data_IF_164198957136
#
_entry.id   IF_164198957136
#
_cell.length_a   1.000
_cell.length_b   1.000
_cell.length_c   1.000
_cell.angle_alpha   90.00
_cell.angle_beta   90.00
_cell.angle_gamma   90.00
#
_symmetry.space_group_name_H-M   'P 1'
#
loop_
_entity.id
_entity.type
_entity.pdbx_description
1 polymer ?
#
# COMPACT_ATOMS: atom_id res chain seq x y z
N UNK A 1 -18.25 -17.62 9.27
CA UNK A 1 -17.11 -17.99 8.36
C UNK A 1 -15.91 -17.26 8.65
N UNK A 2 -15.91 -16.01 8.74
CA UNK A 2 -14.90 -15.27 8.77
C UNK A 2 -13.58 -15.27 9.57
N UNK A 3 -13.77 -16.34 10.94
CA UNK A 3 -12.32 -16.52 12.02
C UNK A 3 -11.62 -17.70 11.22
N UNK A 4 -11.77 -18.48 10.07
CA UNK A 4 -11.23 -19.05 9.61
C UNK A 4 -9.79 -18.33 8.35
N UNK A 5 -10.24 -17.13 8.10
CA UNK A 5 -9.17 -16.41 7.48
C UNK A 5 -8.05 -16.02 7.87
N UNK A 6 -7.27 -16.73 7.24
CA UNK A 6 -5.38 -15.96 7.86
C UNK A 6 -5.28 -14.54 7.49
N UNK A 7 -4.55 -13.89 8.36
CA UNK A 7 -4.46 -12.64 8.45
C UNK A 7 -3.45 -11.70 7.42
N UNK A 8 -3.18 -12.63 6.52
CA UNK A 8 -2.00 -12.01 5.40
C UNK A 8 -3.26 -12.23 4.38
N UNK A 9 -4.68 -13.34 4.44
CA UNK A 9 -5.64 -13.43 3.17
C UNK A 9 -6.47 -12.03 3.23
N UNK A 10 -6.72 -11.34 4.73
CA UNK A 10 -7.63 -10.78 4.67
C UNK A 10 -6.28 -9.34 4.62
N UNK A 11 -5.54 -8.73 4.30
CA UNK A 11 -4.95 -7.74 4.22
C UNK A 11 -4.42 -7.77 2.83
N UNK A 12 -4.09 -8.87 2.11
CA UNK A 12 -4.14 -9.06 0.56
C UNK A 12 -5.31 -8.69 0.03
N UNK A 13 -6.58 -9.26 0.17
CA UNK A 13 -8.08 -9.07 -0.09
C UNK A 13 -8.21 -7.46 0.37
N UNK A 14 -7.90 -6.91 1.00
CA UNK A 14 -8.09 -5.01 1.38
C UNK A 14 -6.96 -4.37 0.68
N UNK A 15 -6.20 -4.85 0.06
CA UNK A 15 -5.33 -4.15 -0.55
C UNK A 15 -5.57 -4.56 -2.10
N UNK A 16 -6.13 -5.97 -2.51
CA UNK A 16 -6.47 -6.20 -3.58
C UNK A 16 -7.90 -5.29 -4.12
N UNK A 17 -8.96 -5.32 -3.22
CA UNK A 17 -9.94 -4.01 -3.22
C UNK A 17 -9.47 -2.55 -3.08
N UNK A 18 -8.16 -2.45 -2.54
CA UNK A 18 -8.22 -1.16 -2.87
C UNK A 18 -7.68 -0.74 -3.78
N UNK A 19 -6.46 -1.50 -4.37
CA UNK A 19 -5.77 -1.48 -6.12
C UNK A 19 -6.98 -1.42 -7.06
N UNK A 20 -7.95 -2.38 -7.36
CA UNK A 20 -9.27 -2.32 -7.35
C UNK A 20 -9.94 -1.23 -7.67
N UNK A 21 -10.24 -0.07 -6.49
CA UNK A 21 -10.94 1.23 -6.31
C UNK A 21 -10.38 2.00 -6.96
N UNK A 22 -8.60 2.03 -7.12
CA UNK A 22 -7.81 3.23 -7.37
C UNK A 22 -8.08 3.29 -9.59
N UNK A 23 -7.59 1.79 -9.65
CA UNK A 23 -7.73 2.14 -10.96
C UNK A 23 -9.27 2.16 -11.46
N UNK A 24 -10.02 1.95 -10.90
CA UNK A 24 -11.73 2.50 -10.87
C UNK A 24 -11.60 4.04 -11.44
N UNK A 25 -11.32 4.58 -10.10
CA UNK A 25 -11.28 6.18 -9.84
C UNK A 25 -10.36 6.49 -10.92
N UNK A 26 -8.98 6.10 -11.50
CA UNK A 26 -7.86 6.70 -12.21
C UNK A 26 -8.69 6.23 -13.63
N UNK A 27 -9.33 5.31 -13.96
CA UNK A 27 -10.05 5.73 -15.03
C UNK A 27 -11.20 6.51 -15.65
N UNK A 28 -11.93 6.55 -14.33
CA UNK A 28 -12.90 7.69 -14.42
C UNK A 28 -12.30 8.76 -14.61
N UNK A 29 -11.04 9.10 -13.68
CA UNK A 29 -10.98 10.48 -13.88
C UNK A 29 -10.33 11.02 -14.95
N UNK A 30 -9.45 9.75 -16.03
CA UNK A 30 -9.04 9.73 -16.55
C UNK A 30 -10.03 10.42 -18.19
N UNK A 31 -11.36 9.37 -18.08
CA UNK A 31 -12.54 10.23 -19.09
C UNK A 31 -13.12 11.47 -19.09
N UNK A 32 -13.19 11.80 -17.53
CA UNK A 32 -13.77 13.52 -17.24
C UNK A 32 -12.61 14.37 -17.80
N UNK A 33 -11.18 14.05 -17.78
CA UNK A 33 -10.54 14.45 -18.15
C UNK A 33 -9.85 14.83 -19.61
N UNK A 34 -10.60 14.06 -20.06
CA UNK A 34 -10.62 13.78 -21.89
C UNK A 34 -11.82 14.16 -22.48
N UNK A 35 -12.63 14.12 -21.80
CA UNK A 35 -13.79 15.08 -22.19
C UNK A 35 -13.99 16.45 -22.19
N UNK A 36 -13.43 16.60 -21.18
CA UNK A 36 -13.21 17.95 -20.65
C UNK A 36 -11.97 18.70 -21.88
N UNK A 37 -10.98 18.43 -21.56
CA UNK A 37 -10.02 18.74 -22.88
C UNK A 37 -11.31 18.90 -24.40
N UNK A 38 -11.34 17.71 -24.42
CA UNK A 38 -11.72 17.91 -26.05
C UNK A 38 -13.56 19.07 -26.45
N UNK A 39 -13.80 18.91 -25.15
CA UNK A 39 -15.01 20.57 -24.86
C UNK A 39 -14.45 22.15 -25.26
N UNK A 40 -13.34 21.73 -24.40
CA UNK A 40 -12.25 22.91 -24.47
C UNK A 40 -11.74 23.32 -25.88
N UNK A 41 -11.18 22.31 -26.03
CA UNK A 41 -10.70 22.90 -28.20
C UNK A 41 -11.96 23.19 -28.57
N UNK A 42 -13.22 22.16 -28.83
CA UNK A 42 -14.22 22.31 -29.61
C UNK A 42 -14.93 23.75 -29.59
N UNK A 43 -15.08 24.23 -28.01
CA UNK A 43 -15.10 25.68 -27.66
C UNK A 43 -14.48 26.25 -28.53
N UNK A 44 -13.22 26.14 -27.91
CA UNK A 44 -12.03 27.83 -28.83
C UNK A 44 -11.91 27.33 -30.37
N UNK A 45 -12.58 26.40 -30.63
CA UNK A 45 -11.88 26.65 -32.23
C UNK A 45 -13.91 27.22 -32.61
N UNK A 46 -14.86 26.93 -32.19
CA UNK A 46 -15.92 27.69 -32.48
C UNK A 46 -15.93 29.09 -31.97
N UNK A 47 -15.18 29.64 -30.90
CA UNK A 47 -15.06 31.16 -30.60
C UNK A 47 -14.48 31.48 -31.88
N UNK A 48 -13.02 31.21 -32.11
CA UNK A 48 -12.25 31.77 -32.97
C UNK A 48 -13.04 31.77 -34.19
N UNK A 49 -13.50 30.63 -34.65
CA UNK A 49 -14.58 30.83 -35.55
C UNK A 49 -15.27 32.18 -35.54
N UNK A 50 -16.47 32.32 -34.98
CA UNK A 50 -16.98 33.29 -34.41
C UNK A 50 -16.08 34.83 -34.53
N UNK A 51 -14.87 35.00 -34.10
CA UNK A 51 -13.93 35.64 -34.25
C UNK A 51 -13.61 36.07 -35.38
N UNK A 52 -12.93 35.50 -35.98
CA UNK A 52 -12.95 35.52 -37.73
C UNK A 52 -13.68 36.17 -38.53
N UNK A 53 -15.30 35.37 -37.95
CA UNK A 53 -16.55 36.16 -39.09
C UNK A 53 -16.61 37.32 -38.14
N UNK A 54 -16.55 37.72 -37.69
CA UNK A 54 -17.14 38.94 -36.46
C UNK A 54 -16.00 39.94 -37.11
N UNK A 55 -14.72 39.19 -37.02
CA UNK A 55 -13.97 40.77 -38.01
C UNK A 55 -14.01 40.88 -39.74
N UNK A 56 -14.45 39.74 -39.69
CA UNK A 56 -14.94 39.59 -41.48
C UNK A 56 -16.08 40.69 -41.70
N UNK A 57 -17.09 40.43 -40.64
CA UNK A 57 -18.76 41.38 -40.76
C UNK A 57 -17.92 42.98 -40.48
N UNK A 58 -17.48 43.04 -39.28
CA UNK A 58 -17.04 44.90 -39.15
C UNK A 58 -15.93 45.44 -40.37
N UNK A 59 -15.20 44.72 -41.02
CA UNK A 59 -14.39 45.36 -41.72
C UNK A 59 -14.51 45.34 -43.42
N UNK A 60 -16.33 44.47 -43.25
CA UNK A 60 -17.08 45.25 -44.52
C UNK A 60 -17.82 46.15 -44.26
N UNK A 61 -18.30 46.38 -43.38
CA UNK A 61 -19.19 47.48 -42.86
C UNK A 61 -18.21 48.78 -42.98
N UNK A 62 -16.73 48.49 -42.33
CA UNK A 62 -15.61 49.60 -42.60
C UNK A 62 -15.74 50.14 -43.85
N UNK A 63 -15.43 48.85 -45.03
CA UNK A 63 -15.58 48.97 -46.02
C UNK A 63 -16.46 49.79 -46.93
N UNK A 64 -17.96 49.56 -46.64
CA UNK A 64 -19.11 49.97 -47.11
C UNK A 64 -19.23 52.16 -46.55
N UNK A 65 -18.78 52.26 -45.49
CA UNK A 65 -18.32 53.28 -44.99
C UNK A 65 -17.61 54.13 -45.57
N UNK A 66 -16.63 53.55 -45.38
CA UNK A 66 -15.05 54.26 -46.83
C UNK A 66 -16.26 54.30 -48.25
N UNK A 67 -16.28 53.43 -48.72
CA UNK A 67 -16.92 53.63 -50.08
C UNK A 67 -18.28 54.41 -49.96
N UNK A 68 -19.31 54.87 -49.07
CA UNK A 68 -20.16 56.04 -49.01
C UNK A 68 -19.23 57.67 -49.09
N UNK A 69 -18.55 57.35 -48.10
CA UNK A 69 -17.66 58.61 -47.72
C UNK A 69 -17.12 59.16 -48.82
N UNK A 70 -16.41 58.19 -50.04
CA UNK A 70 -15.51 58.43 -51.31
C UNK A 70 -16.38 58.90 -52.19
N UNK A 71 -18.16 57.99 -52.41
CA UNK A 71 -19.13 58.36 -53.47
C UNK A 71 -19.45 59.95 -53.56
N UNK A 72 -19.77 60.23 -51.90
CA UNK A 72 -20.39 61.45 -51.52
C UNK A 72 -19.55 62.66 -51.58
N UNK A 73 -18.21 62.31 -51.47
CA UNK A 73 -17.01 63.51 -52.29
C UNK A 73 -16.34 63.45 -53.31
N UNK A 74 -16.99 62.58 -54.29
CA UNK A 74 -16.92 62.57 -55.70
C UNK A 74 -17.80 63.77 -56.66
N UNK A 75 -19.26 63.57 -55.60
CA UNK A 75 -20.62 64.46 -56.11
C UNK A 75 -19.91 66.09 -55.84
N UNK A 76 -19.34 66.45 -54.22
CA UNK A 76 -18.81 67.26 -54.17
C UNK A 76 -18.05 68.17 -55.22
N UNK A 77 -18.40 69.72 -55.59
CA UNK A 77 -17.63 70.33 -56.45
C UNK A 77 -15.59 70.34 -55.92
N UNK A 78 -15.08 70.19 -57.14
CA UNK A 78 -13.33 70.27 -56.88
C UNK A 78 -13.16 71.65 -56.54
N UNK A 79 -14.31 72.25 -56.10
CA UNK A 79 -13.49 73.45 -55.11
C UNK A 79 -13.45 73.31 -53.78
N UNK A 80 -14.58 72.38 -53.02
CA UNK A 80 -14.54 72.44 -51.57
C UNK A 80 -13.31 71.14 -51.60
N UNK A 81 -12.26 71.86 -50.65
CA UNK A 81 -11.11 71.13 -49.85
C UNK A 81 -11.65 69.75 -49.40
N UNK A 82 -13.00 69.44 -48.86
CA UNK A 82 -13.25 68.24 -48.10
C UNK A 82 -12.93 67.18 -49.27
N UNK A 83 -13.31 67.61 -50.87
CA UNK A 83 -13.09 66.57 -51.79
C UNK A 83 -12.24 65.90 -52.26
N UNK A 84 -10.72 66.30 -51.80
CA UNK A 84 -9.53 65.74 -51.63
C UNK A 84 -9.50 64.37 -51.21
N UNK A 85 -10.13 64.37 -50.32
CA UNK A 85 -10.04 62.53 -49.42
C UNK A 85 -10.57 61.47 -50.84
N UNK A 86 -11.07 61.76 -51.62
CA UNK A 86 -12.00 61.06 -52.06
C UNK A 86 -11.09 59.88 -52.71
N UNK A 87 -10.21 59.78 -53.09
CA UNK A 87 -9.01 58.93 -53.57
C UNK A 87 -8.54 58.17 -52.38
N UNK A 88 -8.11 58.43 -51.14
CA UNK A 88 -7.62 58.35 -49.94
C UNK A 88 -8.83 57.43 -49.01
N UNK A 89 -9.73 57.81 -49.60
CA UNK A 89 -11.10 56.77 -48.92
C UNK A 89 -11.49 55.92 -49.71
N UNK A 90 -10.99 55.48 -51.07
CA UNK A 90 -11.40 54.72 -51.72
C UNK A 90 -9.81 53.42 -51.52
N UNK A 91 -8.87 54.32 -51.68
CA UNK A 91 -7.80 52.99 -50.73
C UNK A 91 -8.39 52.39 -49.55
N UNK A 92 -8.39 53.18 -48.83
CA UNK A 92 -8.60 52.86 -47.40
C UNK A 92 -10.22 51.79 -47.48
N UNK A 93 -10.91 51.65 -48.48
CA UNK A 93 -11.95 50.80 -49.09
C UNK A 93 -11.42 49.61 -49.20
N UNK A 94 -10.75 50.03 -50.33
CA UNK A 94 -9.91 48.51 -51.24
C UNK A 94 -8.92 47.40 -49.78
N UNK A 95 -8.08 48.10 -48.76
CA UNK A 95 -7.67 47.87 -48.25
C UNK A 95 -8.84 47.11 -46.94
N UNK A 96 -9.70 47.67 -46.25
CA UNK A 96 -10.52 47.39 -45.32
C UNK A 96 -10.80 45.97 -45.89
N UNK A 97 -11.29 45.90 -47.37
CA UNK A 97 -12.28 44.50 -47.80
C UNK A 97 -11.44 43.60 -48.29
N UNK A 98 -9.95 43.93 -48.21
CA UNK A 98 -8.81 42.79 -48.63
C UNK A 98 -8.23 42.62 -47.05
N UNK A 99 -8.58 42.92 -46.26
CA UNK A 99 -8.23 42.41 -44.75
C UNK A 99 -9.64 41.63 -44.56
N UNK A 100 -11.01 41.79 -44.67
CA UNK A 100 -11.99 41.16 -44.38
C UNK A 100 -11.94 39.78 -45.46
N UNK A 101 -11.48 39.72 -46.38
CA UNK A 101 -11.63 38.65 -46.98
C UNK A 101 -9.99 37.75 -46.21
N UNK A 102 -9.12 38.30 -45.70
CA UNK A 102 -8.21 37.45 -45.32
C UNK A 102 -9.01 36.59 -43.53
N UNK A 103 -9.73 37.73 -43.44
CA UNK A 103 -10.45 36.97 -41.83
C UNK A 103 -11.32 35.86 -42.41
N UNK A 104 -12.15 36.31 -43.72
CA UNK A 104 -12.79 35.24 -44.20
C UNK A 104 -12.03 33.79 -44.41
N UNK A 105 -11.21 34.13 -45.42
CA UNK A 105 -10.06 32.95 -45.44
C UNK A 105 -10.11 32.12 -44.40
N UNK A 106 -9.50 32.38 -43.14
CA UNK A 106 -9.28 32.02 -41.54
C UNK A 106 -10.20 31.39 -41.22
N UNK A 107 -11.69 31.93 -41.46
CA UNK A 107 -13.00 31.53 -41.05
C UNK A 107 -13.32 30.08 -41.83
N UNK A 108 -12.77 30.00 -43.46
CA UNK A 108 -12.92 28.82 -44.01
C UNK A 108 -11.80 28.01 -43.68
N UNK A 109 -10.79 27.75 -43.29
CA UNK A 109 -9.85 27.01 -42.91
C UNK A 109 -9.98 26.46 -42.43
N UNK A 110 -11.18 26.89 -40.95
CA UNK A 110 -11.06 25.95 -39.95
C UNK A 110 -12.42 25.09 -39.74
N UNK A 111 -12.46 24.00 -39.68
CA UNK A 111 -13.44 23.00 -40.52
C UNK A 111 -14.73 23.74 -39.01
N UNK A 112 -15.90 23.38 -40.14
CA UNK A 112 -17.46 23.63 -39.30
C UNK A 112 -17.47 22.46 -38.41
N UNK A 113 -18.10 22.55 -36.88
CA UNK A 113 -18.76 21.11 -36.54
C UNK A 113 -20.12 20.82 -37.22
N UNK A 114 -20.44 20.40 -37.08
CA UNK A 114 -21.83 18.96 -38.31
C UNK A 114 -22.89 20.22 -37.73
N UNK A 115 -22.81 20.33 -36.63
CA UNK A 115 -24.52 21.14 -36.46
C UNK A 115 -24.49 22.82 -37.16
N UNK A 116 -22.96 23.13 -37.35
CA UNK A 116 -22.67 24.80 -38.10
C UNK A 116 -22.95 24.41 -39.27
N UNK A 117 -22.59 23.53 -40.37
CA UNK A 117 -22.10 23.68 -41.32
C UNK A 117 -23.03 24.17 -42.37
N UNK A 118 -24.83 24.18 -42.02
CA UNK A 118 -25.37 24.71 -42.77
C UNK A 118 -25.40 26.56 -42.03
N UNK A 119 -25.58 26.51 -41.42
CA UNK A 119 -25.14 28.31 -40.94
C UNK A 119 -23.71 28.87 -41.91
N UNK A 120 -23.06 27.90 -41.58
CA UNK A 120 -21.40 28.41 -42.05
C UNK A 120 -21.93 28.61 -43.72
N UNK A 121 -22.69 27.15 -44.41
CA UNK A 121 -23.06 27.81 -45.99
C UNK A 121 -23.73 29.02 -46.30
N UNK A 122 -24.99 29.12 -45.71
CA UNK A 122 -25.70 30.29 -45.53
C UNK A 122 -25.31 31.58 -45.77
N UNK A 123 -23.88 31.46 -44.65
CA UNK A 123 -22.48 32.65 -44.21
C UNK A 123 -22.13 32.87 -45.82
N UNK A 124 -21.18 31.23 -46.14
CA UNK A 124 -20.64 31.84 -47.55
C UNK A 124 -21.17 32.31 -48.92
N UNK A 125 -22.62 32.20 -49.19
CA UNK A 125 -23.14 32.47 -49.96
C UNK A 125 -23.37 33.98 -49.79
N UNK A 126 -23.75 34.47 -48.68
CA UNK A 126 -24.48 36.21 -48.50
C UNK A 126 -22.84 36.80 -48.49
N UNK A 127 -21.91 36.09 -47.88
CA UNK A 127 -20.42 36.94 -47.54
C UNK A 127 -19.78 36.94 -49.55
N UNK A 128 -20.05 35.98 -50.10
CA UNK A 128 -19.47 35.93 -51.57
C UNK A 128 -20.31 36.84 -52.16
N UNK A 129 -22.21 37.16 -52.23
CA UNK A 129 -22.69 37.82 -52.74
C UNK A 129 -22.07 39.60 -52.67
N UNK A 130 -22.56 39.85 -51.23
CA UNK A 130 -22.41 41.42 -50.34
C UNK A 130 -20.37 41.48 -50.90
N UNK A 131 -19.48 40.61 -50.81
CA UNK A 131 -18.21 41.15 -51.06
C UNK A 131 -17.87 41.54 -52.54
N UNK A 132 -18.18 40.70 -53.29
CA UNK A 132 -18.52 41.03 -54.83
C UNK A 132 -19.18 42.33 -54.99
N UNK A 133 -20.61 42.66 -55.01
CA UNK A 133 -20.93 43.69 -54.63
C UNK A 133 -20.15 44.96 -53.86
N UNK A 134 -19.27 44.97 -53.22
CA UNK A 134 -18.47 45.79 -52.14
C UNK A 134 -17.34 45.89 -53.53
N UNK A 135 -16.95 45.15 -54.18
CA UNK A 135 -15.80 45.18 -54.81
C UNK A 135 -16.63 45.95 -56.26
N UNK A 136 -17.61 45.73 -57.10
CA UNK A 136 -18.37 46.20 -58.11
C UNK A 136 -17.85 47.95 -57.43
N UNK A 137 -18.62 48.42 -56.58
CA UNK A 137 -18.83 49.67 -56.02
C UNK A 137 -17.02 50.28 -55.87
N UNK A 138 -16.30 49.76 -55.47
CA UNK A 138 -14.94 49.62 -55.59
C UNK A 138 -14.60 50.16 -57.17
N UNK A 139 -14.94 49.42 -58.00
CA UNK A 139 -14.24 49.72 -59.54
C UNK A 139 -15.23 50.86 -60.25
N UNK A 140 -16.51 50.88 -59.54
CA UNK A 140 -17.34 52.11 -59.93
C UNK A 140 -16.71 53.16 -59.57
N UNK A 141 -16.50 53.71 -58.38
CA UNK A 141 -16.27 54.94 -57.90
C UNK A 141 -14.76 55.03 -58.14
N UNK A 142 -13.82 54.06 -58.67
CA UNK A 142 -12.35 54.28 -59.62
C UNK A 142 -12.32 55.04 -60.74
N UNK A 143 -13.27 54.60 -61.88
CA UNK A 143 -14.01 55.25 -62.65
C UNK A 143 -14.73 56.57 -62.69
N UNK A 144 -15.21 56.77 -61.40
CA UNK A 144 -15.97 58.49 -61.37
C UNK A 144 -17.52 58.16 -61.52
N UNK A 145 -17.95 56.85 -61.89
CA UNK A 145 -19.26 55.89 -62.29
C UNK A 145 -20.30 56.33 -61.38
N UNK A 146 -20.46 57.25 -60.28
CA UNK A 146 -21.44 57.62 -59.61
C UNK A 146 -22.76 56.95 -59.82
N UNK A 147 -23.27 56.91 -60.71
CA UNK A 147 -24.45 56.73 -61.12
C UNK A 147 -25.07 55.16 -61.42
N UNK A 148 -24.02 54.29 -61.32
CA UNK A 148 -23.75 52.76 -61.15
C UNK A 148 -23.38 52.17 -59.70
N UNK A 149 -22.77 53.13 -59.38
CA UNK A 149 -22.93 53.08 -57.56
C UNK A 149 -23.88 53.25 -56.91
N UNK A 150 -25.00 54.27 -57.55
CA UNK A 150 -25.97 54.14 -56.79
C UNK A 150 -27.05 53.10 -57.26
N UNK A 151 -26.97 52.67 -58.26
CA UNK A 151 -28.32 52.22 -59.10
C UNK A 151 -27.96 50.57 -58.26
N UNK A 152 -26.39 49.81 -57.88
CA UNK A 152 -26.82 48.81 -57.19
C UNK A 152 -27.44 48.58 -56.00
N UNK A 153 -27.90 47.51 -55.68
CA UNK A 153 -29.30 47.05 -54.32
C UNK A 153 -28.33 46.95 -52.95
N UNK A 154 -26.80 47.36 -52.78
CA UNK A 154 -26.01 46.81 -51.98
C UNK A 154 -26.96 47.17 -50.09
N UNK A 155 -27.76 47.53 -50.06
CA UNK A 155 -28.30 47.79 -49.38
C UNK A 155 -28.80 46.11 -48.38
N UNK A 156 -29.65 46.11 -49.75
CA UNK A 156 -30.44 44.41 -49.56
C UNK A 156 -29.61 43.34 -49.24
N UNK A 157 -27.94 43.43 -49.78
CA UNK A 157 -27.12 42.88 -49.84
C UNK A 157 -26.42 42.73 -48.14
N UNK A 158 -26.19 43.84 -47.65
CA UNK A 158 -25.64 44.14 -46.73
C UNK A 158 -26.64 43.23 -45.23
N UNK A 159 -27.94 43.67 -45.59
CA UNK A 159 -28.69 43.41 -44.66
C UNK A 159 -28.94 41.41 -44.32
N UNK A 160 -28.71 41.24 -45.78
CA UNK A 160 -28.90 39.81 -45.67
C UNK A 160 -27.53 38.74 -45.19
N UNK A 161 -26.58 39.37 -45.34
CA UNK A 161 -25.45 39.09 -44.63
C UNK A 161 -25.24 39.21 -42.99
N UNK A 162 -26.16 40.58 -42.58
CA UNK A 162 -26.35 40.78 -41.25
C UNK A 162 -27.20 39.70 -40.97
N UNK A 163 -28.27 39.46 -41.60
CA UNK A 163 -29.21 38.65 -40.75
C UNK A 163 -28.56 36.96 -40.76
N UNK A 164 -27.57 36.41 -41.83
CA UNK A 164 -27.11 35.69 -41.63
C UNK A 164 -25.82 35.41 -40.87
N UNK A 165 -25.36 36.58 -40.54
CA UNK A 165 -24.16 36.63 -39.22
C UNK A 165 -24.89 36.33 -38.13
N UNK A 166 -26.07 37.34 -37.95
CA UNK A 166 -26.76 37.25 -36.56
C UNK A 166 -27.85 35.43 -36.50
N UNK A 167 -27.79 34.82 -36.91
CA UNK A 167 -28.08 33.73 -37.12
C UNK A 167 -27.04 32.55 -36.69
N UNK A 168 -25.41 33.07 -37.38
CA UNK A 168 -24.65 32.16 -36.90
C UNK A 168 -24.23 32.21 -35.97
N UNK A 169 -24.56 33.30 -35.64
CA UNK A 169 -23.80 34.26 -34.15
C UNK A 169 -24.60 32.85 -32.96
N UNK A 170 -26.17 33.61 -32.85
CA UNK A 170 -27.28 32.50 -31.81
C UNK A 170 -26.74 31.12 -32.02
N UNK A 171 -26.70 30.55 -33.52
CA UNK A 171 -26.52 28.83 -33.65
C UNK A 171 -24.90 28.64 -32.94
N UNK A 172 -24.00 29.32 -32.71
CA UNK A 172 -22.39 29.18 -32.21
C UNK A 172 -22.91 29.35 -30.41
N UNK A 173 -23.33 30.33 -30.38
CA UNK A 173 -24.05 30.74 -28.78
C UNK A 173 -24.17 29.23 -27.93
N UNK A 174 -25.76 28.85 -28.70
CA UNK A 174 -26.46 27.70 -28.52
C UNK A 174 -25.86 26.97 -28.17
N UNK A 175 -24.79 26.33 -29.14
CA UNK A 175 -23.57 25.16 -29.15
C UNK A 175 -23.06 25.25 -27.94
N UNK A 176 -22.02 26.29 -28.08
CA UNK A 176 -21.20 26.86 -27.03
C UNK A 176 -22.15 26.55 -25.62
N UNK A 177 -23.48 27.69 -25.23
CA UNK A 177 -23.91 27.11 -24.10
C UNK A 177 -24.32 25.26 -23.73
N UNK A 178 -24.61 24.59 -24.96
CA UNK A 178 -25.16 23.19 -24.58
C UNK A 178 -23.80 22.39 -24.73
N UNK A 179 -22.50 22.43 -25.20
CA UNK A 179 -21.27 22.18 -24.82
C UNK A 179 -20.83 22.47 -23.23
N UNK A 180 -21.29 23.76 -22.67
CA UNK A 180 -20.49 24.03 -21.43
C UNK A 180 -21.36 23.94 -20.37
N UNK A 181 -22.78 23.53 -20.44
CA UNK A 181 -23.78 23.07 -19.52
C UNK A 181 -23.88 21.67 -19.74
N UNK A 182 -23.55 21.11 -20.30
CA UNK A 182 -23.46 19.66 -20.36
C UNK A 182 -22.03 19.07 -19.27
N UNK A 183 -20.86 20.21 -19.41
CA UNK A 183 -19.92 19.76 -18.38
C UNK A 183 -20.42 20.33 -17.12
N UNK A 184 -21.75 21.26 -16.78
CA UNK A 184 -21.59 21.17 -15.61
C UNK A 184 -22.47 20.10 -14.35
N UNK A 185 -22.91 19.42 -15.81
CA UNK A 185 -23.97 18.42 -15.05
C UNK A 185 -22.61 16.51 -14.98
N UNK A 186 -21.78 16.77 -16.22
CA UNK A 186 -20.31 16.56 -15.62
C UNK A 186 -19.72 16.53 -14.22
N UNK A 187 -19.33 17.69 -13.78
CA UNK A 187 -19.29 18.46 -12.43
C UNK A 187 -20.23 17.85 -11.49
N UNK A 188 -21.45 17.69 -11.46
CA UNK A 188 -22.18 16.98 -10.44
C UNK A 188 -21.96 15.16 -10.27
N UNK A 189 -21.97 14.72 -11.81
CA UNK A 189 -21.58 13.61 -11.07
C UNK A 189 -19.88 13.37 -10.67
N UNK A 190 -19.15 14.20 -11.40
CA UNK A 190 -18.06 13.62 -10.52
C UNK A 190 -17.61 13.98 -8.92
N UNK A 191 -18.51 14.80 -8.61
CA UNK A 191 -18.66 15.34 -7.04
C UNK A 191 -19.34 13.73 -6.62
N UNK A 192 -20.50 13.66 -6.64
CA UNK A 192 -21.34 12.48 -6.58
C UNK A 192 -20.36 11.36 -6.36
N UNK A 193 -19.40 10.78 -7.52
CA UNK A 193 -18.59 9.38 -7.25
C UNK A 193 -17.75 10.07 -6.44
N UNK A 194 -16.99 11.03 -6.14
CA UNK A 194 -15.92 11.47 -5.30
C UNK A 194 -16.67 10.99 -3.97
N UNK A 195 -17.79 11.07 -3.46
CA UNK A 195 -18.57 11.05 -2.12
C UNK A 195 -18.94 9.44 -2.07
N UNK A 196 -19.25 8.70 -3.18
CA UNK A 196 -19.38 7.19 -3.07
C UNK A 196 -18.02 6.29 -2.54
N UNK A 197 -16.80 6.91 -3.65
CA UNK A 197 -15.64 6.80 -3.51
C UNK A 197 -15.04 6.72 -1.52
N UNK A 198 -15.56 7.76 -1.05
CA UNK A 198 -14.83 8.34 0.21
C UNK A 198 -15.71 7.26 0.95
N UNK A 199 -16.78 7.48 0.89
CA UNK A 199 -17.46 6.03 1.24
C UNK A 199 -17.26 5.03 1.67
N UNK A 200 -16.79 4.49 0.55
CA UNK A 200 -16.36 3.03 0.60
C UNK A 200 -14.99 2.95 0.93
N UNK A 201 -14.36 3.87 0.75
CA UNK A 201 -12.80 4.10 1.38
C UNK A 201 -13.11 3.95 2.81
N UNK A 202 -14.40 4.87 3.49
CA UNK A 202 -14.65 4.69 5.06
C UNK A 202 -15.04 3.04 5.25
N UNK A 203 -15.92 2.74 4.44
CA UNK A 203 -16.26 1.73 5.00
C UNK A 203 -15.35 0.03 5.01
N UNK A 204 -14.38 0.42 4.21
CA UNK A 204 -13.09 -0.81 4.44
C UNK A 204 -11.89 -0.21 5.11
N UNK A 205 -12.20 1.18 5.62
CA UNK A 205 -11.37 1.16 7.21
C UNK A 205 -12.20 0.50 8.10
N UNK A 206 -13.24 0.69 8.16
CA UNK A 206 -13.87 -0.22 9.16
C UNK A 206 -13.92 -1.25 9.39
N UNK A 207 -14.32 -1.98 8.18
CA UNK A 207 -13.92 -3.50 7.69
C UNK A 207 -12.84 -3.90 8.39
N UNK A 208 -11.50 -3.19 7.90
CA UNK A 208 -10.52 -3.71 8.10
C UNK A 208 -10.12 -3.38 9.87
N UNK A 209 -10.65 -2.48 10.40
CA UNK A 209 -10.17 -2.14 11.76
C UNK A 209 -11.24 -3.00 12.64
N UNK A 210 -12.21 -3.39 12.33
CA UNK A 210 -12.66 -4.48 12.68
C UNK A 210 -12.29 -6.19 12.59
N UNK A 211 -12.07 -6.07 11.91
CA UNK A 211 -11.42 -7.63 11.29
C UNK A 211 -10.11 -7.44 11.90
N UNK A 212 -9.21 -6.70 12.19
CA UNK A 212 -8.03 -6.77 12.85
C UNK A 212 -8.43 -6.67 14.32
N UNK A 213 -9.21 -6.16 14.87
CA UNK A 213 -9.96 -6.20 16.45
C UNK A 213 -9.89 -7.38 16.60
N UNK A 214 -10.79 -7.82 15.71
CA UNK A 214 -11.12 -9.34 15.90
C UNK A 214 -10.52 -10.56 16.04
N UNK A 215 -9.70 -10.92 14.86
CA UNK A 215 -9.12 -11.86 14.26
C UNK A 215 -7.32 -11.46 15.17
N UNK A 216 -6.81 -10.38 15.04
CA UNK A 216 -5.75 -10.25 16.01
C UNK A 216 -5.54 -9.93 17.48
N UNK A 217 -6.08 -8.87 17.65
CA UNK A 217 -5.76 -8.26 19.14
C UNK A 217 -6.32 -9.26 19.78
N UNK A 218 -8.00 -9.54 19.51
CA UNK A 218 -8.93 -10.12 20.53
C UNK A 218 -7.80 -11.43 20.95
N UNK A 219 -7.67 -12.42 20.64
CA UNK A 219 -6.79 -13.85 20.50
C UNK A 219 -5.36 -13.57 20.89
N UNK A 220 -4.38 -12.28 20.28
CA UNK A 220 -3.16 -12.42 20.85
C UNK A 220 -3.35 -12.02 22.27
N UNK A 221 -4.47 -11.57 22.96
CA UNK A 221 -4.99 -10.87 24.40
C UNK A 221 -5.48 -12.04 25.05
N UNK A 222 -5.57 -12.72 24.77
CA UNK A 222 -6.07 -14.05 25.52
C UNK A 222 -4.56 -14.41 25.49
N UNK A 223 -3.58 -15.30 24.44
CA UNK A 223 -2.38 -16.02 24.57
C UNK A 223 -1.56 -14.92 25.71
N UNK A 224 -1.74 -13.88 25.35
CA UNK A 224 -0.88 -13.02 26.45
C UNK A 224 -1.18 -13.42 27.79
N UNK A 225 -2.99 -13.35 28.18
CA UNK A 225 -3.27 -13.64 29.39
C UNK A 225 -2.92 -14.81 30.12
N UNK A 226 -2.32 -15.96 28.98
CA UNK A 226 -2.77 -17.38 29.31
C UNK A 226 -0.71 -17.59 29.68
N UNK A 227 -0.24 -16.80 29.17
CA UNK A 227 1.54 -17.38 29.23
C UNK A 227 1.44 -16.71 30.52
N UNK A 228 1.20 -15.51 30.78
CA UNK A 228 0.68 -14.90 32.25
C UNK A 228 0.32 -15.90 33.37
N UNK A 229 -0.25 -16.89 33.01
CA UNK A 229 -0.89 -17.61 34.43
C UNK A 229 -0.13 -18.56 34.26
N UNK A 230 0.75 -19.32 33.11
CA UNK A 230 1.81 -20.28 33.40
C UNK A 230 2.94 -19.59 33.78
N UNK A 231 3.10 -18.68 33.60
CA UNK A 231 4.84 -17.91 34.70
C UNK A 231 4.01 -17.65 36.01
N UNK A 232 2.84 -17.63 36.50
CA UNK A 232 2.27 -17.34 37.83
C UNK A 232 1.93 -19.10 38.25
N UNK A 233 2.65 -20.10 37.41
CA UNK A 233 2.45 -21.28 38.07
C UNK A 233 1.41 -21.83 37.74
N UNK A 234 0.00 -21.69 37.41
CA UNK A 234 -0.93 -21.90 37.03
C UNK A 234 -1.41 -23.22 35.73
N UNK A 235 -1.26 -24.16 35.76
CA UNK A 235 -0.82 -25.05 34.66
C UNK A 235 -1.76 -25.98 34.31
N UNK A 236 -3.11 -25.41 34.83
CA UNK A 236 -4.26 -26.53 35.11
C UNK A 236 -5.24 -26.02 33.99
N UNK A 237 -5.02 -24.41 33.54
CA UNK A 237 -6.24 -23.55 31.90
C UNK A 237 -5.92 -24.21 30.72
N UNK A 238 -6.71 -24.68 30.48
CA UNK A 238 -6.29 -24.62 28.85
C UNK A 238 -7.16 -23.74 27.89
N UNK A 239 -5.88 -23.43 26.78
CA UNK A 239 -6.26 -22.34 26.14
C UNK A 239 -6.84 -22.89 24.70
N UNK A 240 -8.02 -22.33 24.49
CA UNK A 240 -8.89 -22.79 23.50
C UNK A 240 -8.79 -21.60 22.60
N UNK A 241 -8.57 -21.63 21.07
CA UNK A 241 -8.78 -20.57 20.35
C UNK A 241 -9.54 -21.25 19.12
N UNK A 242 -10.53 -21.16 18.43
CA UNK A 242 -10.95 -21.81 17.47
C UNK A 242 -10.75 -21.30 16.22
N UNK A 243 -10.01 -21.82 15.24
CA UNK A 243 -9.72 -21.71 14.07
C UNK A 243 -8.25 -22.03 13.52
N UNK A 244 -8.22 -22.21 12.21
CA UNK A 244 -6.66 -22.21 11.72
C UNK A 244 -6.12 -21.03 11.13
N UNK A 245 -5.94 -20.39 12.09
CA UNK A 245 -5.33 -19.00 11.55
C UNK A 245 -4.01 -19.34 12.66
N UNK A 246 -3.16 -18.15 12.01
CA UNK A 246 -1.68 -17.96 12.72
C UNK A 246 -1.90 -17.91 14.11
N UNK A 247 -3.02 -17.42 14.25
CA UNK A 247 -3.22 -17.28 16.37
C UNK A 247 -3.68 -18.42 16.57
N UNK A 248 -4.02 -19.43 15.87
CA UNK A 248 -4.06 -20.98 16.41
C UNK A 248 -2.95 -21.79 16.20
N UNK A 249 -2.49 -21.78 15.20
CA UNK A 249 -1.05 -22.56 15.38
C UNK A 249 -0.28 -21.40 16.60
N UNK A 250 -0.20 -19.90 17.12
CA UNK A 250 0.72 -19.59 18.21
C UNK A 250 -0.05 -20.52 19.52
N UNK A 251 -1.48 -20.36 19.47
CA UNK A 251 -1.84 -21.36 20.66
C UNK A 251 -1.81 -22.38 20.75
N UNK A 252 -1.61 -23.31 19.57
CA UNK A 252 -1.25 -24.84 19.92
C UNK A 252 0.03 -24.87 20.04
N UNK A 253 1.41 -23.68 19.74
CA UNK A 253 2.28 -24.03 20.51
C UNK A 253 2.61 -23.80 21.55
N UNK A 254 1.86 -22.86 22.16
CA UNK A 254 1.97 -22.26 23.52
C UNK A 254 1.26 -23.14 24.33
N UNK A 255 0.10 -24.34 24.22
CA UNK A 255 -0.59 -25.35 24.79
C UNK A 255 0.38 -26.25 25.08
N UNK A 256 1.39 -26.52 23.66
CA UNK A 256 2.57 -27.73 23.78
C UNK A 256 3.85 -27.68 24.91
N UNK A 257 3.97 -26.14 25.10
CA UNK A 257 5.06 -25.83 25.57
C UNK A 257 4.65 -25.89 27.37
N UNK A 258 3.12 -25.57 27.49
CA UNK A 258 2.48 -25.82 28.83
C UNK A 258 2.70 -27.36 29.06
N UNK A 259 2.02 -28.01 28.25
CA UNK A 259 2.54 -29.55 28.41
C UNK A 259 3.32 -30.09 28.87
N UNK A 260 4.47 -30.08 27.87
CA UNK A 260 5.87 -30.29 28.35
C UNK A 260 6.69 -29.54 29.90
N UNK A 261 6.47 -28.29 29.80
CA UNK A 261 6.65 -27.65 31.28
C UNK A 261 5.48 -28.74 32.49
N UNK A 262 3.96 -28.83 32.62
CA UNK A 262 3.30 -29.36 32.98
C UNK A 262 4.29 -31.39 33.38
N UNK A 263 4.45 -31.89 32.57
CA UNK A 263 5.36 -33.21 32.36
C UNK A 263 6.68 -33.20 33.26
N UNK A 264 7.67 -32.14 32.73
CA UNK A 264 8.66 -31.64 34.07
C UNK A 264 8.41 -31.53 35.19
N UNK A 265 7.51 -30.99 35.88
CA UNK A 265 6.99 -30.87 36.80
C UNK A 265 6.27 -31.96 38.11
N UNK A 266 5.85 -32.46 37.01
CA UNK A 266 4.84 -33.74 37.46
C UNK A 266 5.93 -35.14 38.11
N UNK A 267 6.84 -35.11 36.67
CA UNK A 267 7.96 -36.21 36.72
C UNK A 267 8.86 -35.77 37.35
N UNK A 268 9.69 -34.65 38.00
CA UNK A 268 10.56 -34.14 38.81
C UNK A 268 9.87 -35.18 40.41
N UNK A 269 9.11 -34.84 41.21
CA UNK A 269 9.06 -35.71 42.30
C UNK A 269 9.17 -37.41 42.58
N UNK A 270 8.79 -38.07 41.57
CA UNK A 270 8.97 -39.13 41.30
C UNK A 270 10.38 -39.90 41.13
N UNK A 271 11.57 -38.68 40.45
CA UNK A 271 12.78 -38.61 40.39
C UNK A 271 13.26 -38.55 42.10
N UNK A 272 12.41 -37.53 42.79
CA UNK A 272 13.28 -37.32 44.02
C UNK A 272 13.18 -38.45 45.29
N UNK A 273 12.08 -38.47 44.77
CA UNK A 273 11.40 -40.03 45.63
C UNK A 273 12.47 -41.18 45.35
N UNK A 274 12.88 -41.54 44.83
CA UNK A 274 14.03 -42.41 44.24
C UNK A 274 14.99 -42.65 44.75
N UNK A 275 15.54 -41.03 44.75
CA UNK A 275 16.82 -40.33 45.31
C UNK A 275 16.72 -40.64 47.16
N UNK A 276 15.15 -40.10 47.81
CA UNK A 276 15.00 -40.73 49.05
C UNK A 276 14.89 -41.96 49.95
N UNK A 277 14.80 -42.60 48.30
CA UNK A 277 14.79 -44.17 49.46
C UNK A 277 16.10 -44.70 49.17
N UNK A 278 17.13 -44.27 47.97
CA UNK A 278 18.44 -44.67 47.75
C UNK A 278 18.92 -44.41 49.31
N UNK A 279 18.96 -42.98 49.41
CA UNK A 279 19.34 -42.73 50.79
C UNK A 279 18.68 -43.57 51.71
N UNK A 280 18.01 -43.84 51.90
CA UNK A 280 17.20 -44.74 53.24
C UNK A 280 18.24 -46.35 52.91
N UNK A 281 18.09 -46.42 51.86
CA UNK A 281 18.56 -48.08 51.97
C UNK A 281 20.31 -48.11 52.37
N UNK A 282 20.86 -47.07 51.71
CA UNK A 282 22.26 -46.62 51.94
C UNK A 282 22.68 -46.59 53.12
N UNK A 283 22.00 -45.80 54.22
CA UNK A 283 21.92 -45.49 55.34
C UNK A 283 21.91 -46.53 56.48
N UNK A 284 20.88 -47.73 56.04
CA UNK A 284 20.70 -48.74 56.04
C UNK A 284 21.68 -50.38 56.22
N UNK A 285 22.51 -49.72 54.77
CA UNK A 285 23.71 -51.20 54.29
C UNK A 285 24.88 -50.17 54.96
N UNK A 286 24.64 -49.01 56.11
CA UNK A 286 26.01 -48.64 56.58
C UNK A 286 26.03 -48.69 58.20
N UNK A 287 24.09 -48.95 58.46
CA UNK A 287 24.49 -49.41 59.85
C UNK A 287 24.65 -51.22 59.66
N UNK A 288 24.20 -52.24 58.76
CA UNK A 288 24.89 -53.62 58.97
C UNK A 288 26.38 -53.54 58.74
N UNK A 289 27.34 -52.68 57.50
CA UNK A 289 28.41 -52.66 57.52
C UNK A 289 29.10 -52.58 59.38
N UNK A 290 28.63 -51.62 59.97
CA UNK A 290 29.36 -51.18 61.04
C UNK A 290 29.12 -52.67 62.23
N UNK A 291 27.63 -52.69 62.06
CA UNK A 291 27.41 -54.21 62.77
C UNK A 291 28.69 -55.29 62.70
N UNK A 292 28.45 -55.52 61.03
CA UNK A 292 29.73 -56.97 61.01
C UNK A 292 30.98 -56.02 61.34
N UNK A 293 31.53 -55.05 61.34
CA UNK A 293 33.19 -54.32 61.28
C UNK A 293 32.88 -54.91 62.51
N UNK A 294 32.04 -53.93 63.99
CA UNK A 294 32.31 -54.52 65.20
C UNK A 294 32.15 -55.73 65.41
N UNK A 295 31.79 -56.80 65.13
CA UNK A 295 31.78 -58.08 64.92
C UNK A 295 32.87 -58.83 64.56
N UNK A 296 33.62 -58.37 63.56
CA UNK A 296 35.05 -58.93 62.93
C UNK A 296 35.79 -58.24 63.87
N UNK A 297 36.07 -57.08 64.42
CA UNK A 297 36.83 -56.41 65.29
C UNK A 297 36.70 -57.27 66.71
N UNK A 298 35.34 -58.44 67.31
CA UNK A 298 35.62 -58.88 67.93
C UNK A 298 36.21 -60.38 68.26
N UNK A 299 35.53 -60.80 67.10
CA UNK A 299 36.73 -61.95 66.52
C UNK A 299 38.41 -62.32 66.30
N UNK A 300 38.68 -61.06 66.01
CA UNK A 300 40.31 -59.96 66.28
C UNK A 300 40.90 -60.23 67.16
N UNK A 301 40.15 -59.48 68.07
CA UNK A 301 40.01 -59.56 69.73
C UNK A 301 40.29 -60.76 70.46
N UNK A 302 39.73 -61.86 69.66
CA UNK A 302 39.39 -63.26 70.35
C UNK A 302 40.60 -64.17 69.80
N UNK A 303 40.77 -63.87 68.65
CA UNK A 303 41.68 -64.45 68.08
C UNK A 303 42.92 -64.30 68.63
N UNK A 304 43.11 -62.24 68.95
CA UNK A 304 44.34 -61.94 69.68
C UNK A 304 44.89 -62.45 70.81
N UNK A 305 44.06 -62.54 71.28
CA UNK A 305 43.79 -63.47 73.35
C UNK A 305 44.06 -64.97 72.88
N UNK A 306 43.97 -65.91 72.20
CA UNK A 306 44.01 -66.66 71.73
C UNK A 306 45.27 -66.93 71.33
N UNK A 307 45.85 -66.33 70.69
CA UNK A 307 47.58 -66.07 70.26
C UNK A 307 48.17 -65.98 71.33
N UNK A 308 47.96 -64.88 72.54
CA UNK A 308 48.47 -65.02 73.62
C UNK A 308 48.68 -66.26 74.24
N UNK A 309 47.56 -67.06 74.66
CA UNK A 309 47.43 -68.41 75.06
C UNK A 309 48.44 -69.19 74.65
N UNK A 310 47.85 -69.55 73.08
CA UNK A 310 49.24 -70.17 72.51
C UNK A 310 51.03 -69.77 72.58
N UNK A 311 51.43 -68.76 72.82
CA UNK A 311 52.37 -68.23 72.85
C UNK A 311 52.98 -68.62 74.27
N UNK A 312 52.10 -68.65 75.24
CA UNK A 312 52.46 -68.59 76.85
C UNK A 312 52.56 -70.38 76.91
N UNK A 313 51.42 -70.76 75.89
CA UNK A 313 51.66 -72.76 75.60
C UNK A 313 53.14 -73.15 75.11
N UNK A 314 53.66 -71.97 74.35
CA UNK A 314 54.67 -72.69 73.45
C UNK A 314 55.89 -72.53 74.44
N UNK A 315 55.96 -71.25 74.91
CA UNK A 315 56.91 -70.55 76.16
C UNK A 315 57.17 -71.45 77.18
N UNK A 316 56.20 -72.58 77.51
CA UNK A 316 56.30 -72.95 78.67
C UNK A 316 56.46 -74.90 78.47
N UNK A 317 55.90 -74.82 76.75
CA UNK A 317 57.05 -76.07 76.12
C UNK A 317 58.48 -76.04 76.08
N UNK A 318 59.04 -74.39 75.55
CA UNK A 318 60.35 -74.12 75.52
C UNK A 318 60.81 -74.84 76.88
N UNK A 319 60.28 -74.06 78.25
CA UNK A 319 60.92 -73.95 79.34
C UNK A 319 60.93 -76.03 79.42
N UNK A 320 60.17 -76.91 79.58
CA UNK A 320 59.80 -77.87 79.72
C UNK A 320 60.87 -78.72 79.02
N UNK A 321 61.17 -78.38 77.89
CA UNK A 321 62.54 -79.19 77.16
C UNK A 321 63.72 -78.70 77.59
N UNK A 322 63.79 -77.44 77.93
CA UNK A 322 65.13 -77.05 78.60
C UNK A 322 65.32 -77.81 79.91
N UNK A 323 64.28 -77.97 80.01
CA UNK A 323 64.25 -78.55 81.97
C UNK A 323 64.90 -80.09 81.86
N UNK A 324 64.05 -80.55 80.42
CA UNK A 324 64.18 -82.49 80.14
C UNK A 324 65.33 -82.51 80.01
N UNK A 325 66.38 -81.45 79.26
CA UNK A 325 67.52 -81.44 78.48
C UNK A 325 67.79 -81.56 79.52
N UNK A 326 67.90 -80.18 80.99
CA UNK A 326 68.97 -80.45 82.13
C UNK A 326 69.06 -81.34 82.64
N UNK A 327 68.22 -82.82 82.90
CA UNK A 327 67.95 -83.77 83.23
C UNK A 327 68.54 -84.98 83.25
N UNK A 328 68.57 -84.71 81.65
CA UNK A 328 69.20 -86.00 80.70
C UNK A 328 70.74 -85.66 80.94
N UNK A 329 70.96 -84.65 81.02
CA UNK A 329 72.58 -84.38 81.64
C UNK A 329 72.85 -84.58 82.18
N UNK A 330 72.22 -84.38 83.44
CA UNK A 330 72.38 -84.74 85.06
C UNK A 330 72.30 -86.18 84.90
N UNK A 331 71.64 -86.86 84.52
CA UNK A 331 71.24 -88.32 84.14
C UNK A 331 72.85 -89.12 83.81
N UNK A 332 73.26 -88.47 82.89
CA UNK A 332 74.40 -88.61 81.83
C UNK A 332 75.39 -88.80 82.41
N UNK A 333 75.86 -87.13 83.28
CA UNK A 333 76.57 -87.16 84.44
C UNK A 333 76.86 -88.11 85.76
N UNK A 334 75.53 -88.76 85.87
CA UNK A 334 75.79 -89.42 87.04
C UNK A 334 75.92 -91.24 86.60
N UNK A 335 75.38 -91.45 85.71
CA UNK A 335 76.04 -92.79 84.36
C UNK A 335 77.47 -92.50 84.66
N UNK A 336 77.88 -91.82 84.30
CA UNK A 336 79.29 -91.55 84.15
C UNK A 336 80.18 -91.30 85.32
N UNK A 337 79.48 -91.02 86.14
CA UNK A 337 80.41 -90.79 87.48
C UNK A 337 80.42 -92.51 88.59
N UNK A 338 78.96 -92.79 87.76
CA UNK A 338 78.87 -94.58 88.44
C UNK A 338 79.58 -95.59 87.72
N UNK A 339 79.91 -95.53 86.20
CA UNK A 339 80.54 -96.33 85.78
C UNK A 339 82.23 -96.64 86.15
N UNK A 340 83.03 -94.97 86.97
CA UNK A 340 83.81 -95.28 87.44
C UNK A 340 84.18 -96.24 89.29
N UNK A 341 82.96 -96.57 89.22
CA UNK A 341 83.24 -97.14 91.17
C UNK A 341 82.99 -98.72 91.13
N UNK A 342 82.72 -99.29 90.23
CA UNK A 342 82.70 -100.47 89.83
C UNK A 342 83.61 -101.49 89.53
N UNK A 343 85.30 -100.71 89.42
CA UNK A 343 86.84 -101.94 88.80
C UNK A 343 87.67 -101.64 89.52
N UNK A 344 87.33 -101.09 91.37
CA UNK A 344 88.14 -101.15 92.03
C UNK A 344 87.90 -102.34 93.10
#
# INVERSE_FOLDING_TARGET
>A
MINRIRVVTLLVMVLGVFALLQLISGSLFFSSLHHSQKSFVVSNQLREQQGELTSTWDLMLQTRINLSRSAVRMMMDSSNQQSNAKVELLDSARKTLAQAATHYKKFKSMAPLPEMVATSRNIDEKYKNYHTALTELIDYLDYGNTGAYFAQPTQGMQNAMGEAFAQYALSSEKLYRDIVTDNADDYRFAQWQLAVIALVVVLILLVAWYGIRRMLLTPLAKIIAHIREIAGGNLANTLTIDGRSEMGDLAQSVSHMQRSLTDTVTHGPRRFRCHLCGTREIAAGNTDLSSRTEQQASALEETAASMEQLTATVKQNADNARQASQLAQSASDTAQHGAKWWMA
#
